data_IF_496271672376
#
_entry.id   IF_496271672376
#
_cell.length_a   1.000
_cell.length_b   1.000
_cell.length_c   1.000
_cell.angle_alpha   90.00
_cell.angle_beta   90.00
_cell.angle_gamma   90.00
#
_symmetry.space_group_name_H-M   'P 1'
#
loop_
_entity.id
_entity.type
_entity.pdbx_description
1 polymer ?
#
# COMPACT_ATOMS: atom_id res chain seq x y z
N UNK A 1 16.67 11.94 -5.54
CA UNK A 1 15.63 13.06 -5.67
C UNK A 1 14.75 12.90 -6.64
N UNK A 2 13.52 12.24 -6.58
CA UNK A 2 12.70 11.90 -7.48
C UNK A 2 12.22 12.96 -8.10
N UNK A 3 12.36 13.28 -9.50
CA UNK A 3 11.80 14.21 -10.68
C UNK A 3 10.46 14.13 -10.82
N UNK A 4 9.71 15.57 -10.74
CA UNK A 4 8.05 15.32 -11.57
C UNK A 4 7.93 15.39 -12.66
N UNK A 5 6.91 15.54 -13.71
CA UNK A 5 6.75 15.81 -15.26
C UNK A 5 6.93 17.08 -15.07
N UNK A 6 7.11 17.60 -16.56
CA UNK A 6 6.91 18.63 -16.71
C UNK A 6 5.62 18.62 -17.24
N UNK A 7 5.43 20.39 -17.97
CA UNK A 7 3.37 20.58 -18.40
C UNK A 7 3.44 19.38 -19.53
N UNK A 8 4.04 18.77 -20.48
CA UNK A 8 3.67 17.99 -21.19
C UNK A 8 4.51 16.36 -21.04
N UNK A 9 4.30 16.09 -19.75
CA UNK A 9 4.07 15.02 -19.31
C UNK A 9 5.67 14.21 -19.43
N UNK A 10 6.40 14.73 -19.36
CA UNK A 10 7.89 14.25 -19.71
C UNK A 10 8.84 14.30 -18.30
N UNK A 11 9.18 12.91 -17.96
CA UNK A 11 9.72 12.94 -16.91
C UNK A 11 11.21 14.20 -16.77
N UNK A 12 11.09 15.03 -15.57
CA UNK A 12 12.13 15.97 -14.88
C UNK A 12 13.15 16.04 -13.99
N UNK A 13 13.78 16.86 -14.27
CA UNK A 13 14.88 16.67 -12.65
C UNK A 13 15.30 18.06 -12.26
N UNK A 14 15.05 18.49 -11.02
CA UNK A 14 15.50 19.71 -10.53
C UNK A 14 14.94 20.84 -11.18
N UNK A 15 15.72 21.76 -11.38
CA UNK A 15 15.25 23.15 -12.50
C UNK A 15 14.53 23.07 -13.73
N UNK A 16 14.69 21.47 -14.13
CA UNK A 16 14.18 21.01 -15.47
C UNK A 16 12.27 21.05 -14.97
N UNK A 17 12.01 20.59 -13.78
CA UNK A 17 10.74 20.49 -13.30
C UNK A 17 10.39 22.49 -12.95
N UNK A 18 10.90 23.53 -13.69
CA UNK A 18 10.61 24.78 -13.07
C UNK A 18 8.89 24.56 -13.78
N UNK A 19 7.49 24.94 -13.29
CA UNK A 19 6.34 24.87 -13.59
C UNK A 19 5.72 23.56 -14.01
N UNK A 20 6.88 22.24 -13.39
CA UNK A 20 6.13 20.85 -13.75
C UNK A 20 5.33 20.62 -12.62
N UNK A 21 4.26 19.68 -12.66
CA UNK A 21 3.84 18.90 -11.43
C UNK A 21 4.30 17.57 -11.39
N UNK A 22 3.87 16.70 -9.98
CA UNK A 22 3.67 15.47 -9.68
C UNK A 22 5.59 15.80 -8.51
N UNK A 23 5.73 14.27 -8.73
CA UNK A 23 6.95 14.04 -8.31
C UNK A 23 7.08 13.97 -6.72
N UNK A 24 7.58 12.67 -6.08
CA UNK A 24 7.05 12.24 -4.69
C UNK A 24 8.28 14.40 -3.57
N UNK A 25 8.78 15.10 -4.11
CA UNK A 25 9.45 15.98 -3.28
C UNK A 25 8.37 16.46 -2.91
N UNK A 26 7.37 16.77 -4.37
CA UNK A 26 6.17 17.93 -4.28
C UNK A 26 5.13 17.10 -3.54
N UNK A 27 4.94 15.68 -3.36
CA UNK A 27 3.99 15.01 -2.78
C UNK A 27 4.23 15.27 -1.22
N UNK A 28 5.99 15.11 -0.69
CA UNK A 28 5.92 15.50 0.44
C UNK A 28 5.93 16.48 1.29
N UNK A 29 6.07 17.60 0.61
CA UNK A 29 5.77 18.65 0.57
C UNK A 29 4.39 19.04 1.08
N UNK A 30 3.13 18.59 0.20
CA UNK A 30 1.67 18.52 0.10
C UNK A 30 1.49 17.45 1.63
N UNK A 31 1.99 16.54 1.67
CA UNK A 31 1.72 15.62 2.78
C UNK A 31 2.20 16.64 4.10
N UNK A 32 3.33 16.91 3.99
CA UNK A 32 3.78 17.91 5.29
C UNK A 32 3.13 19.16 5.73
N UNK A 33 2.63 19.75 4.68
CA UNK A 33 1.19 20.97 4.83
C UNK A 33 0.26 20.43 5.22
N UNK A 34 -0.31 19.46 5.05
CA UNK A 34 -1.82 18.51 5.88
C UNK A 34 -1.27 18.28 6.74
N UNK A 35 0.17 17.71 7.48
CA UNK A 35 0.56 17.03 8.67
C UNK A 35 0.76 18.41 9.62
N UNK A 36 1.37 19.48 9.04
CA UNK A 36 1.67 20.96 9.92
C UNK A 36 0.32 20.99 10.29
N UNK A 37 -0.89 21.20 9.56
CA UNK A 37 -2.66 21.89 9.57
C UNK A 37 -3.28 21.21 10.74
N UNK A 38 -3.17 19.53 10.33
CA UNK A 38 -4.27 18.17 10.76
C UNK A 38 -2.91 17.57 11.52
N UNK A 39 -3.31 17.58 13.00
CA UNK A 39 -2.87 16.18 13.89
C UNK A 39 -3.33 14.72 13.76
N UNK A 40 -4.57 14.28 12.92
CA UNK A 40 -4.97 13.29 13.24
C UNK A 40 -5.00 13.29 11.91
N UNK A 41 -3.57 12.97 10.79
CA UNK A 41 -3.65 12.52 9.41
C UNK A 41 -3.37 10.92 9.81
N UNK A 42 -4.02 10.05 8.82
CA UNK A 42 -3.65 8.72 8.69
C UNK A 42 -3.49 8.43 6.75
N UNK A 43 -2.42 8.29 6.31
CA UNK A 43 -1.87 8.79 5.37
C UNK A 43 -1.58 6.89 4.69
N UNK A 44 -2.48 6.84 3.67
CA UNK A 44 -2.24 4.92 3.18
C UNK A 44 -2.63 5.32 1.61
N UNK A 45 -1.66 4.26 1.23
CA UNK A 45 -0.97 3.84 0.07
C UNK A 45 -1.84 2.49 -0.16
N UNK A 46 -2.53 2.40 -1.95
CA UNK A 46 -3.12 1.11 -2.27
C UNK A 46 -2.62 0.46 -2.96
N UNK A 47 -1.29 0.31 -2.71
CA UNK A 47 0.16 -0.24 -4.08
C UNK A 47 -0.22 0.39 -5.62
N UNK A 48 -0.06 -0.57 -6.40
CA UNK A 48 0.49 -0.42 -7.50
C UNK A 48 2.29 0.79 -7.77
N UNK A 49 2.81 0.46 -6.53
CA UNK A 49 4.42 1.15 -6.71
C UNK A 49 5.36 1.16 -7.73
N UNK A 50 5.47 -0.48 -8.00
CA UNK A 50 6.13 -0.74 -8.79
C UNK A 50 5.91 -0.36 -10.37
N UNK A 51 6.31 -0.87 -10.92
CA UNK A 51 6.20 -0.42 -12.67
C UNK A 51 6.37 1.03 -12.76
N UNK A 52 6.15 1.46 -14.20
CA UNK A 52 5.72 2.58 -15.15
C UNK A 52 7.09 3.74 -15.33
N UNK A 53 8.14 3.15 -14.51
CA UNK A 53 9.59 4.26 -14.44
C UNK A 53 10.78 3.66 -14.86
N UNK A 54 11.92 4.08 -15.34
CA UNK A 54 13.21 3.73 -15.56
C UNK A 54 13.46 3.49 -13.82
N UNK A 55 12.97 3.94 -13.25
CA UNK A 55 13.65 3.97 -11.82
C UNK A 55 13.17 2.45 -11.05
N UNK A 56 11.86 2.14 -11.58
CA UNK A 56 11.79 0.63 -11.38
C UNK A 56 12.61 -0.48 -12.28
N UNK A 57 12.36 0.13 -13.25
CA UNK A 57 13.75 -0.75 -14.20
C UNK A 57 15.19 -0.67 -13.42
N UNK A 58 15.79 -0.29 -13.36
CA UNK A 58 16.99 0.23 -12.58
C UNK A 58 16.94 -0.15 -10.85
N UNK A 59 16.03 -0.03 -9.86
CA UNK A 59 15.72 -0.50 -8.82
C UNK A 59 15.29 -1.11 -8.57
N UNK A 60 14.13 -1.66 -8.74
CA UNK A 60 12.73 -2.35 -8.80
C UNK A 60 12.56 -2.03 -7.42
N UNK A 61 11.70 -2.05 -6.18
CA UNK A 61 11.42 -2.15 -5.19
C UNK A 61 11.89 -1.06 -4.53
N UNK A 62 13.23 -0.78 -4.38
CA UNK A 62 14.10 -0.01 -3.90
C UNK A 62 13.68 1.65 -3.09
N UNK A 63 13.33 2.07 -4.23
CA UNK A 63 12.85 3.52 -4.69
C UNK A 63 11.51 4.15 -3.91
N UNK A 64 10.40 2.61 -4.22
CA UNK A 64 9.33 2.66 -3.82
C UNK A 64 9.43 2.74 -2.25
N UNK A 65 10.12 1.35 -1.77
CA UNK A 65 10.72 1.79 -0.20
C UNK A 65 10.74 3.09 -0.05
N UNK A 66 11.51 3.15 -0.28
CA UNK A 66 12.16 4.80 0.44
C UNK A 66 11.50 5.64 0.20
N UNK A 67 10.50 5.75 -0.48
CA UNK A 67 9.36 7.13 -1.02
C UNK A 67 8.47 6.71 0.29
N UNK A 68 8.06 5.49 0.48
CA UNK A 68 6.78 4.88 1.65
C UNK A 68 7.65 5.94 2.70
N UNK A 69 8.85 4.98 3.29
CA UNK A 69 9.21 6.05 4.55
C UNK A 69 9.39 6.93 4.82
N UNK A 70 10.29 7.81 3.47
CA UNK A 70 10.17 9.60 3.52
C UNK A 70 8.89 10.20 3.70
N UNK A 71 7.40 9.73 3.37
CA UNK A 71 6.53 10.05 3.17
C UNK A 71 5.83 9.64 4.58
N UNK A 72 6.14 8.82 5.19
CA UNK A 72 5.76 8.22 6.61
C UNK A 72 4.65 7.78 6.60
N UNK A 73 3.97 6.78 5.43
CA UNK A 73 2.91 5.96 5.26
C UNK A 73 2.41 5.37 6.54
N UNK A 74 0.77 5.84 6.84
CA UNK A 74 0.45 4.48 7.90
C UNK A 74 0.46 3.48 7.69
N UNK A 75 -0.10 2.85 6.72
CA UNK A 75 0.30 1.52 5.82
C UNK A 75 0.15 1.80 4.55
N UNK A 76 0.42 0.22 3.84
CA UNK A 76 0.29 0.19 2.68
C UNK A 76 -0.51 -1.12 2.53
N UNK A 77 -1.14 -1.24 1.20
CA UNK A 77 -1.55 -2.48 0.64
C UNK A 77 -1.14 -2.71 -0.46
N UNK A 78 -0.55 -3.87 -0.80
CA UNK A 78 0.30 -4.39 -2.01
C UNK A 78 -0.95 -4.40 -3.73
N UNK A 79 -0.48 -3.93 -4.67
CA UNK A 79 -1.43 -4.13 -5.81
C UNK A 79 -0.81 -5.30 -6.62
N UNK A 80 -1.12 -5.49 -7.61
CA UNK A 80 -0.78 -6.77 -8.77
C UNK A 80 0.30 -6.59 -9.02
N UNK A 81 0.97 -5.11 -9.22
CA UNK A 81 2.39 -4.83 -9.92
C UNK A 81 3.40 -5.18 -8.83
N UNK A 82 3.05 -4.67 -7.28
CA UNK A 82 4.12 -5.66 -6.50
C UNK A 82 4.83 -7.30 -6.51
N UNK A 83 3.77 -7.83 -7.62
CA UNK A 83 3.71 -8.98 -7.78
C UNK A 83 4.67 -9.07 -9.36
N UNK A 84 4.97 -8.48 -9.87
CA UNK A 84 5.49 -8.77 -11.60
C UNK A 84 6.56 -9.28 -11.09
N UNK A 85 7.38 -8.85 -10.51
CA UNK A 85 8.93 -9.87 -9.96
C UNK A 85 8.91 -10.84 -9.60
N UNK A 86 8.13 -11.23 -8.96
CA UNK A 86 7.34 -12.19 -7.86
C UNK A 86 7.48 -12.39 -6.89
N UNK A 87 7.37 -12.81 -5.91
CA UNK A 87 8.00 -13.08 -4.20
C UNK A 87 8.87 -13.07 -3.89
N UNK A 88 9.96 -13.03 -4.83
CA UNK A 88 11.28 -12.33 -4.22
C UNK A 88 11.55 -11.10 -3.97
N UNK A 89 11.12 -10.92 -4.94
CA UNK A 89 11.43 -9.16 -4.71
C UNK A 89 10.37 -8.34 -3.97
N UNK A 90 9.30 -9.03 -3.79
CA UNK A 90 8.24 -8.12 -2.98
C UNK A 90 8.76 -8.49 -1.78
N UNK A 91 8.95 -9.62 -1.31
CA UNK A 91 9.45 -9.57 -0.03
C UNK A 91 10.74 -8.62 -0.11
N UNK A 92 11.95 -8.90 -0.60
CA UNK A 92 12.97 -7.90 -0.71
C UNK A 92 11.93 -6.19 -0.37
N UNK A 93 11.51 -5.51 -1.16
CA UNK A 93 10.83 -4.53 -1.09
C UNK A 93 10.22 -4.69 0.29
N UNK A 94 9.40 -5.04 1.03
CA UNK A 94 8.73 -5.39 2.79
C UNK A 94 9.65 -5.44 3.37
N UNK A 95 10.83 -5.95 3.37
CA UNK A 95 11.66 -5.93 4.33
C UNK A 95 12.43 -5.06 4.36
N UNK A 96 12.28 -3.91 3.64
CA UNK A 96 13.10 -2.69 3.48
C UNK A 96 12.34 -1.33 4.01
N UNK A 97 10.99 -1.54 3.65
CA UNK A 97 10.26 -0.52 4.23
C UNK A 97 9.70 -0.71 5.68
N UNK A 98 9.92 0.29 6.12
CA UNK A 98 9.30 0.61 7.75
C UNK A 98 7.94 0.33 8.03
N UNK A 99 7.23 1.09 6.72
CA UNK A 99 5.70 1.14 6.80
C UNK A 99 4.87 -0.50 6.81
N UNK A 100 3.97 -0.86 7.67
CA UNK A 100 3.26 -1.82 7.69
C UNK A 100 2.36 -2.31 6.50
N UNK A 101 3.22 -2.93 5.96
CA UNK A 101 2.18 -3.71 4.56
C UNK A 101 1.37 -4.88 4.84
N UNK A 102 0.08 -4.72 4.74
CA UNK A 102 -1.27 -4.89 5.05
C UNK A 102 -1.86 -5.75 3.66
N UNK A 103 -2.11 -6.92 3.63
CA UNK A 103 -2.95 -8.27 2.92
C UNK A 103 -3.83 -9.01 3.80
N UNK A 104 -4.96 -9.06 4.46
CA UNK A 104 -5.43 -9.74 4.89
C UNK A 104 -6.30 -11.15 3.90
N UNK A 105 -6.33 -11.29 2.72
CA UNK A 105 -6.34 -12.35 1.79
C UNK A 105 -5.38 -12.73 1.06
N UNK A 106 -4.27 -12.47 1.78
CA UNK A 106 -2.55 -12.83 1.26
C UNK A 106 -2.25 -13.81 2.59
N UNK A 107 -1.83 -15.02 1.47
CA UNK A 107 -0.90 -15.97 2.04
C UNK A 107 0.21 -16.23 1.35
N UNK A 108 1.24 -15.70 1.66
CA UNK A 108 2.91 -15.96 1.42
C UNK A 108 3.51 -17.24 1.86
N UNK A 109 4.33 -17.90 0.86
CA UNK A 109 5.45 -18.86 1.90
C UNK A 109 5.94 -18.63 2.76
N UNK A 110 6.43 -19.22 4.09
CA UNK A 110 6.75 -18.69 5.27
C UNK A 110 8.25 -18.44 4.95
N UNK A 111 8.93 -17.42 5.62
CA UNK A 111 10.13 -17.00 5.64
C UNK A 111 10.81 -17.80 6.99
N UNK A 112 11.88 -18.67 6.80
CA UNK A 112 12.11 -19.49 7.90
C UNK A 112 12.57 -18.91 9.00
N UNK A 113 12.81 -18.82 10.34
CA UNK A 113 12.87 -18.46 10.91
C UNK A 113 12.59 -16.40 11.39
N UNK A 114 11.34 -16.30 10.51
CA UNK A 114 11.31 -14.45 9.88
C UNK A 114 9.90 -14.47 10.62
N UNK A 115 9.39 -13.17 10.18
CA UNK A 115 7.92 -12.79 10.96
C UNK A 115 7.50 -12.87 9.44
N UNK A 116 6.12 -13.19 9.36
CA UNK A 116 5.49 -12.92 8.51
C UNK A 116 5.43 -11.85 7.51
N UNK A 117 5.32 -11.59 6.00
CA UNK A 117 5.50 -10.27 5.66
C UNK A 117 4.38 -9.15 5.51
N UNK A 118 3.19 -9.79 5.87
CA UNK A 118 2.07 -9.25 5.65
C UNK A 118 1.20 -9.66 7.13
N UNK A 119 0.65 -8.14 7.54
CA UNK A 119 -0.46 -8.45 8.33
C UNK A 119 -1.46 -8.40 7.59
N UNK A 120 -2.76 -8.74 8.48
CA UNK A 120 -4.25 -8.79 7.83
C UNK A 120 -4.67 -7.11 8.43
N UNK A 121 -4.28 -6.82 9.25
CA UNK A 121 -4.36 -5.39 9.68
C UNK A 121 -3.65 -4.45 10.21
N UNK A 122 -3.77 -3.26 10.93
CA UNK A 122 -3.31 -2.84 12.21
C UNK A 122 -4.28 -1.92 12.73
N UNK A 123 -4.20 -1.45 14.05
CA UNK A 123 -5.09 -0.35 14.90
C UNK A 123 -3.90 0.42 15.05
N UNK A 124 -4.56 1.97 14.91
CA UNK A 124 -3.94 3.28 14.65
C UNK A 124 -4.44 3.98 16.20
N UNK A 125 -4.29 4.78 16.75
CA UNK A 125 -5.13 6.00 17.54
C UNK A 125 -5.36 6.98 17.44
N UNK A 126 -5.84 7.54 16.68
CA UNK A 126 -6.20 9.30 16.64
C UNK A 126 -7.22 9.91 17.48
N UNK A 127 -6.76 10.98 18.39
CA UNK A 127 -7.95 11.46 19.41
C UNK A 127 -8.31 10.70 20.29
N UNK A 128 -7.46 9.48 20.64
CA UNK A 128 -8.39 8.64 22.04
C UNK A 128 -9.72 7.62 20.80
N UNK A 129 -9.37 7.44 19.48
CA UNK A 129 -10.64 6.59 18.70
C UNK A 129 -9.24 5.72 18.15
N UNK A 130 -9.81 4.68 17.99
CA UNK A 130 -8.92 3.40 17.68
C UNK A 130 -9.66 3.33 16.07
N UNK A 131 -9.37 3.26 15.19
CA UNK A 131 -9.42 2.89 14.34
C UNK A 131 -8.46 1.57 13.34
N UNK A 132 -9.14 0.74 13.05
CA UNK A 132 -8.29 -0.41 12.31
C UNK A 132 -8.51 -0.13 10.80
N UNK A 133 -7.43 -0.94 10.31
CA UNK A 133 -6.66 -0.66 9.01
C UNK A 133 -6.99 -2.07 8.24
N UNK A 134 -7.30 -2.64 7.44
CA UNK A 134 -7.38 -3.84 6.80
C UNK A 134 -6.94 -3.46 5.63
N UNK A 135 -6.00 -4.35 4.70
CA UNK A 135 -5.33 -4.52 3.71
C UNK A 135 -5.99 -5.79 3.07
N UNK A 136 -6.75 -5.11 1.34
CA UNK A 136 -6.88 -6.34 0.94
C UNK A 136 -6.03 -6.26 -0.73
N UNK A 137 -6.05 -7.36 -1.81
CA UNK A 137 -5.05 -7.46 -2.45
C UNK A 137 -6.00 -8.05 -3.37
N UNK A 138 -6.00 -7.69 -5.19
CA UNK A 138 -6.82 -8.20 -5.92
C UNK A 138 -6.95 -9.46 -5.68
N UNK A 139 -7.76 -9.97 -5.81
CA UNK A 139 -7.45 -11.81 -6.19
C UNK A 139 -7.36 -12.63 -7.50
N UNK A 140 -7.23 -11.75 -8.69
CA UNK A 140 -6.94 -12.34 -10.00
C UNK A 140 -5.47 -11.65 -10.20
N UNK A 141 -4.96 -11.34 -9.24
CA UNK A 141 -2.72 -10.99 -9.31
C UNK A 141 -2.75 -12.03 -9.68
N UNK A 142 -2.66 -13.63 -9.36
CA UNK A 142 -1.87 -14.46 -9.80
C UNK A 142 -2.01 -14.66 -12.05
N UNK A 143 -3.22 -14.10 -12.19
CA UNK A 143 -3.62 -13.56 -13.69
C UNK A 143 -2.79 -12.64 -14.34
N UNK A 144 -2.72 -11.32 -13.26
CA UNK A 144 -2.46 -10.06 -14.07
C UNK A 144 -1.24 -9.81 -13.94
N UNK A 145 -0.72 -10.64 -13.39
CA UNK A 145 1.16 -10.42 -12.20
C UNK A 145 1.75 -11.97 -12.50
N UNK A 146 3.08 -11.87 -11.69
CA UNK A 146 3.99 -13.24 -11.55
C UNK A 146 4.64 -13.76 -10.32
N UNK A 147 3.49 -13.93 -9.76
CA UNK A 147 3.36 -13.86 -8.33
C UNK A 147 3.88 -15.32 -8.19
N UNK A 148 4.68 -16.32 -6.99
CA UNK A 148 5.13 -17.54 -7.08
C UNK A 148 4.31 -18.13 -6.72
N UNK A 149 4.18 -19.62 -6.84
CA UNK A 149 3.55 -20.60 -7.11
C UNK A 149 2.68 -21.03 -5.59
N UNK A 150 3.42 -20.63 -4.56
CA UNK A 150 2.48 -21.02 -3.14
C UNK A 150 2.61 -19.61 -2.98
N UNK A 151 2.03 -18.21 -3.44
CA UNK A 151 0.74 -17.56 -2.98
C UNK A 151 -0.43 -17.51 -3.46
N UNK A 152 -0.93 -17.25 -2.16
CA UNK A 152 -2.90 -17.43 -2.29
C UNK A 152 -3.23 -16.50 -2.02
N UNK A 153 -3.73 -16.03 -3.29
CA UNK A 153 -4.92 -14.98 -2.97
C UNK A 153 -6.18 -15.44 -2.95
N UNK A 154 -6.99 -15.29 -1.37
CA UNK A 154 -7.84 -15.82 -1.33
C UNK A 154 -9.63 -14.61 -1.48
N UNK A 155 -10.32 -15.19 -0.87
CA UNK A 155 -11.83 -14.16 -1.52
C UNK A 155 -11.36 -13.29 -0.59
N UNK A 156 -11.47 -11.59 -0.80
CA UNK A 156 -11.72 -10.27 -0.21
C UNK A 156 -12.42 -10.11 0.58
N UNK A 157 -13.76 -10.73 0.19
CA UNK A 157 -15.24 -10.35 1.23
C UNK A 157 -14.75 -11.24 2.26
N UNK A 158 -14.61 -12.73 2.48
CA UNK A 158 -14.07 -13.46 3.44
C UNK A 158 -13.20 -12.91 4.52
N UNK A 159 -11.92 -12.85 3.63
CA UNK A 159 -10.81 -12.20 4.71
C UNK A 159 -11.68 -10.50 5.27
N UNK A 160 -12.07 -10.03 4.62
CA UNK A 160 -12.67 -8.61 5.14
C UNK A 160 -13.44 -8.48 6.52
N UNK A 161 -14.13 -9.29 6.16
CA UNK A 161 -15.64 -10.05 7.74
C UNK A 161 -15.17 -10.22 8.77
N UNK A 162 -13.80 -11.21 8.23
CA UNK A 162 -12.90 -11.96 9.16
C UNK A 162 -12.72 -11.15 10.25
N UNK A 163 -11.81 -9.77 9.64
CA UNK A 163 -10.67 -9.01 9.86
C UNK A 163 -11.99 -7.91 11.05
N UNK A 164 -12.99 -7.47 10.30
CA UNK A 164 -14.08 -6.49 10.93
C UNK A 164 -14.36 -7.28 12.22
N UNK A 165 -14.85 -8.23 12.24
CA UNK A 165 -15.44 -9.29 13.44
C UNK A 165 -14.12 -8.90 14.46
N UNK A 166 -13.31 -9.34 14.23
CA UNK A 166 -12.09 -9.33 15.37
C UNK A 166 -11.29 -8.10 15.40
N UNK A 167 -11.76 -6.99 14.63
CA UNK A 167 -11.24 -5.59 15.23
C UNK A 167 -12.31 -5.03 16.47
N UNK A 168 -13.71 -5.26 15.95
CA UNK A 168 -14.83 -5.31 16.73
C UNK A 168 -14.54 -5.75 18.04
N UNK A 169 -14.53 -7.10 18.10
CA UNK A 169 -14.52 -7.78 19.46
C UNK A 169 -13.30 -7.03 20.37
N UNK A 170 -12.46 -6.24 19.96
CA UNK A 170 -11.34 -5.71 20.17
C UNK A 170 -11.98 -4.32 20.29
N UNK A 171 -12.71 -3.80 20.22
CA UNK A 171 -13.56 -2.78 20.26
C UNK A 171 -13.04 -1.61 19.67
N UNK A 172 -12.85 -1.80 18.23
CA UNK A 172 -12.46 -0.84 16.97
C UNK A 172 -13.77 -0.60 16.57
N UNK A 173 -14.32 0.62 16.63
CA UNK A 173 -15.50 1.03 16.09
C UNK A 173 -15.39 1.87 14.60
N UNK A 174 -13.80 1.97 14.15
CA UNK A 174 -13.86 2.65 12.92
C UNK A 174 -13.08 1.87 11.89
N UNK A 175 -13.65 1.41 10.72
CA UNK A 175 -12.53 0.42 10.20
C UNK A 175 -12.56 1.10 9.09
N UNK A 176 -10.97 0.95 8.36
CA UNK A 176 -10.68 1.40 6.86
C UNK A 176 -10.59 0.32 6.16
N UNK A 177 -11.01 -0.49 4.94
CA UNK A 177 -10.41 -1.25 4.28
C UNK A 177 -9.75 -0.31 3.24
N UNK A 178 -8.76 -0.50 3.30
CA UNK A 178 -7.68 -0.15 2.16
C UNK A 178 -7.36 -1.53 1.27
N UNK A 179 -8.04 -1.13 -0.29
CA UNK A 179 -8.57 -2.01 -1.11
C UNK A 179 -7.54 -1.60 -2.22
N UNK A 180 -6.79 -2.82 -3.10
CA UNK A 180 -6.44 -2.37 -4.66
C UNK A 180 -7.35 -3.79 -5.53
N UNK A 181 -8.46 -3.80 -4.83
CA UNK A 181 -9.80 -4.38 -5.67
C UNK A 181 -10.46 -3.82 -6.97
N UNK A 182 -10.03 -2.66 -6.96
CA UNK A 182 -10.71 -1.92 -7.98
C UNK A 182 -12.56 -1.49 -7.86
N UNK A 183 -12.70 0.01 -8.17
CA UNK A 183 -13.89 0.89 -7.78
C UNK A 183 -15.20 -0.30 -7.99
N UNK A 184 -15.67 -1.17 -8.92
CA UNK A 184 -16.57 -1.92 -8.99
C UNK A 184 -16.72 -3.10 -7.58
N UNK A 185 -15.90 -3.78 -7.01
CA UNK A 185 -15.66 -4.67 -6.26
C UNK A 185 -15.82 -3.49 -5.03
N UNK A 186 -14.80 -2.55 -5.14
CA UNK A 186 -14.92 -2.08 -4.09
C UNK A 186 -16.45 -1.12 -3.24
N UNK A 187 -17.48 -0.86 -4.24
CA UNK A 187 -18.48 -0.50 -4.12
C UNK A 187 -19.61 -1.72 -3.75
N UNK A 188 -19.38 -2.77 -4.29
CA UNK A 188 -20.15 -4.02 -3.45
C UNK A 188 -19.87 -4.43 -2.66
N UNK A 189 -18.57 -4.29 -2.12
CA UNK A 189 -18.23 -4.96 -0.47
C UNK A 189 -18.62 -3.65 0.73
N UNK A 190 -18.76 -2.38 -0.05
CA UNK A 190 -18.89 -1.54 1.18
C UNK A 190 -20.43 -1.94 1.04
N UNK A 191 -21.02 -2.33 0.82
CA UNK A 191 -22.51 -2.78 0.24
C UNK A 191 -22.42 -3.80 1.58
N UNK A 192 -22.15 -4.61 1.68
CA UNK A 192 -21.90 -6.63 2.19
C UNK A 192 -21.36 -6.60 3.45
N UNK A 193 -20.35 -5.96 3.84
CA UNK A 193 -19.37 -5.26 5.02
C UNK A 193 -19.47 -4.74 6.15
N UNK A 194 -20.66 -4.51 6.81
CA UNK A 194 -20.62 -3.83 7.98
C UNK A 194 -19.60 -3.50 9.31
#
# INVERSE_FOLDING_TARGET
MYGGTTEKGTACYAAQCAGGSGGSVRLKQAVDTVRAAEPNVVLLDAGDEFQGTLFYTQFKGDVAAEVLDALDYTAFTPGNHEFDDGCGEFRRFVERTHVPVLAANLTLPPVPGGKPLTRPWIVVERQGRKIGIVGLVNEETPSLASPCKEAVFGPAETALREAVASLRAQGVNIVIALTHLGLNVDCELAGRVD
#
